data_IF_554094881092
#
_entry.id   IF_554094881092
#
_cell.length_a   1.000
_cell.length_b   1.000
_cell.length_c   1.000
_cell.angle_alpha   90.00
_cell.angle_beta   90.00
_cell.angle_gamma   90.00
#
_symmetry.space_group_name_H-M   'P 1'
#
loop_
_entity.id
_entity.type
_entity.pdbx_description
1 polymer ?
#
# COMPACT_ATOMS: atom_id res chain seq x y z
N UNK A 1 7.68 -0.19 25.40
CA UNK A 1 8.36 0.28 24.02
C UNK A 1 7.80 0.16 23.12
N UNK A 2 8.42 -1.49 22.10
CA UNK A 2 7.61 -1.81 21.23
C UNK A 2 6.29 -1.92 21.52
N UNK A 3 4.97 -1.96 22.23
CA UNK A 3 4.02 -2.16 22.23
C UNK A 3 3.78 -0.74 21.26
N UNK A 4 4.31 0.48 22.04
CA UNK A 4 3.79 1.69 21.53
C UNK A 4 4.12 1.84 20.00
N UNK A 5 5.47 1.14 19.36
CA UNK A 5 5.72 0.98 18.32
C UNK A 5 4.62 0.90 16.99
N UNK A 6 4.06 -0.71 17.64
CA UNK A 6 2.94 -0.93 17.00
C UNK A 6 1.79 -0.32 17.08
N UNK A 7 1.10 0.49 18.38
CA UNK A 7 -0.13 1.18 18.14
C UNK A 7 0.57 1.89 17.69
N UNK A 8 1.09 3.13 17.35
CA UNK A 8 1.52 3.99 16.80
C UNK A 8 1.74 3.79 15.06
N UNK A 9 2.18 2.62 14.74
CA UNK A 9 1.92 2.27 13.79
C UNK A 9 0.51 2.09 13.01
N UNK A 10 -0.26 1.01 13.30
CA UNK A 10 -1.08 1.06 12.71
C UNK A 10 -2.39 1.30 13.08
N UNK A 11 -2.30 2.38 14.37
CA UNK A 11 -3.49 3.27 14.89
C UNK A 11 -4.05 4.45 13.60
N UNK A 12 -2.90 4.58 12.99
CA UNK A 12 -3.39 5.97 11.90
C UNK A 12 -4.41 5.50 10.89
N UNK A 13 -3.89 4.25 10.65
CA UNK A 13 -4.35 3.48 8.98
C UNK A 13 -5.80 3.09 9.40
N UNK A 14 -6.00 2.59 10.76
CA UNK A 14 -6.85 1.48 11.57
C UNK A 14 -7.85 3.07 11.37
N UNK A 15 -8.09 4.02 11.73
CA UNK A 15 -8.58 5.42 12.29
C UNK A 15 -8.94 5.52 11.03
N UNK A 16 -8.16 5.92 10.10
CA UNK A 16 -8.50 5.97 8.43
C UNK A 16 -9.44 5.42 8.10
N UNK A 17 -9.29 3.60 7.94
CA UNK A 17 -10.41 2.45 7.47
C UNK A 17 -11.20 2.90 7.74
N UNK A 18 -11.67 3.31 9.68
CA UNK A 18 -12.85 3.35 9.92
C UNK A 18 -13.56 4.33 9.91
N UNK A 19 -13.01 5.47 9.97
CA UNK A 19 -13.31 6.56 9.24
C UNK A 19 -14.22 6.63 7.60
N UNK A 20 -13.17 6.18 6.76
CA UNK A 20 -14.04 5.79 5.30
C UNK A 20 -15.07 4.95 5.33
N UNK A 21 -15.21 3.87 6.22
CA UNK A 21 -16.47 2.88 6.33
C UNK A 21 -17.00 3.33 6.94
N UNK A 22 -17.45 5.00 7.91
CA UNK A 22 -18.56 5.36 8.58
C UNK A 22 -19.04 6.19 7.96
N UNK A 23 -18.09 7.71 7.71
CA UNK A 23 -18.18 8.61 7.69
C UNK A 23 -18.02 9.21 6.70
N UNK A 24 -17.65 8.86 5.49
CA UNK A 24 -17.89 8.88 4.10
C UNK A 24 -19.05 10.23 3.84
N UNK A 25 -19.02 11.11 2.84
CA UNK A 25 -20.15 11.99 2.26
C UNK A 25 -20.77 11.39 1.02
N UNK A 26 -19.52 10.30 0.53
CA UNK A 26 -19.94 9.99 -0.84
C UNK A 26 -19.37 8.41 -0.52
N UNK A 27 -19.99 7.75 0.12
CA UNK A 27 -19.09 6.55 0.81
C UNK A 27 -19.54 5.81 -0.86
N UNK A 28 -18.39 4.99 -1.25
CA UNK A 28 -17.95 3.72 -1.91
C UNK A 28 -18.40 2.86 -0.98
N UNK A 29 -18.80 1.32 -1.67
CA UNK A 29 -19.23 0.00 -1.04
C UNK A 29 -18.17 0.04 -0.40
N UNK A 30 -18.83 -0.35 1.06
CA UNK A 30 -17.52 -0.75 2.53
C UNK A 30 -16.70 -2.29 2.02
N UNK A 31 -17.55 -3.28 1.10
CA UNK A 31 -16.67 -4.23 0.42
C UNK A 31 -15.40 -3.67 -0.42
N UNK A 32 -15.55 -2.70 -1.71
CA UNK A 32 -14.94 -1.96 -2.17
C UNK A 32 -13.38 -1.45 -1.53
N UNK A 33 -13.92 -0.67 -0.25
CA UNK A 33 -12.97 -0.12 0.82
C UNK A 33 -12.06 -1.25 1.38
N UNK A 34 -12.64 -2.04 1.94
CA UNK A 34 -11.83 -3.49 2.58
C UNK A 34 -10.91 -4.09 1.30
N UNK A 35 -11.62 -4.18 0.19
CA UNK A 35 -10.58 -5.14 -0.71
C UNK A 35 -9.54 -3.66 -1.19
N UNK A 36 -9.49 -2.67 -1.50
CA UNK A 36 -8.78 -1.94 -1.78
C UNK A 36 -7.29 -1.49 -0.67
N UNK A 37 -8.02 -1.71 0.68
CA UNK A 37 -7.10 -1.94 2.02
C UNK A 37 -6.14 -2.44 2.56
N UNK A 38 -7.38 -4.10 1.87
CA UNK A 38 -6.35 -5.62 2.33
C UNK A 38 -5.24 -5.69 1.04
N UNK A 39 -5.88 -5.16 -0.33
CA UNK A 39 -4.83 -5.59 -1.43
C UNK A 39 -3.72 -4.63 -1.69
N UNK A 40 -3.89 -3.24 -0.99
CA UNK A 40 -2.89 -2.60 -0.98
C UNK A 40 -1.95 -2.88 0.26
N UNK A 41 -2.00 -2.93 1.16
CA UNK A 41 -1.40 -4.23 2.50
C UNK A 41 -0.91 -5.10 1.96
N UNK A 42 -1.14 -6.56 1.11
CA UNK A 42 -0.55 -7.31 0.25
C UNK A 42 0.30 -7.13 -0.46
N UNK A 43 0.46 -6.19 -1.29
CA UNK A 43 1.35 -5.57 -2.55
C UNK A 43 2.43 -5.07 -1.83
N UNK A 44 2.39 -4.17 -0.68
CA UNK A 44 3.53 -3.55 -0.10
C UNK A 44 4.14 -4.89 0.36
N UNK A 45 4.12 -6.00 1.01
CA UNK A 45 4.99 -7.10 0.81
C UNK A 45 5.54 -7.56 -0.38
N UNK A 46 4.75 -7.63 -1.64
CA UNK A 46 5.14 -7.72 -2.83
C UNK A 46 6.37 -6.63 -2.93
N UNK A 47 6.50 -5.08 -2.45
CA UNK A 47 7.33 -4.60 -3.18
C UNK A 47 8.12 -4.78 -2.36
N UNK A 48 8.72 -5.13 -0.85
CA UNK A 48 9.82 -5.57 -0.15
C UNK A 48 10.79 -6.60 -1.21
N UNK A 49 9.97 -7.64 -1.26
CA UNK A 49 10.38 -8.26 -2.51
C UNK A 49 11.58 -8.35 -3.27
N UNK A 50 10.39 -7.11 -4.27
CA UNK A 50 11.04 -6.83 -5.70
C UNK A 50 12.63 -5.51 -5.32
N UNK A 51 12.30 -4.50 -4.23
CA UNK A 51 13.16 -3.80 -3.77
C UNK A 51 14.41 -5.09 -3.19
N UNK A 52 14.59 -5.99 -2.43
CA UNK A 52 15.64 -6.69 -2.17
C UNK A 52 16.66 -7.39 -3.18
N UNK A 53 15.02 -7.79 -4.28
CA UNK A 53 15.96 -8.39 -5.40
C UNK A 53 16.48 -7.30 -6.35
N UNK A 54 15.99 -6.01 -6.64
CA UNK A 54 16.87 -4.82 -7.20
C UNK A 54 17.86 -4.55 -6.71
N UNK A 55 18.28 -5.01 -5.17
CA UNK A 55 19.29 -4.48 -4.28
C UNK A 55 21.04 -5.49 -5.03
N UNK A 56 20.23 -6.79 -5.72
CA UNK A 56 21.29 -7.58 -5.63
C UNK A 56 21.37 -7.09 -7.17
N UNK A 57 20.99 -6.34 -7.94
CA UNK A 57 20.87 -6.58 -9.55
C UNK A 57 22.01 -5.47 -9.56
N UNK A 58 21.85 -3.90 -8.61
CA UNK A 58 22.41 -3.05 -8.77
C UNK A 58 22.54 -2.21 -7.53
N UNK A 59 23.74 -1.66 -7.20
CA UNK A 59 24.47 -0.98 -5.83
C UNK A 59 24.40 0.40 -6.41
N UNK A 60 23.92 0.82 -7.09
CA UNK A 60 24.04 2.62 -7.29
C UNK A 60 22.39 2.86 -6.18
N UNK A 61 22.74 3.82 -5.84
CA UNK A 61 21.76 4.21 -4.50
C UNK A 61 20.90 5.00 -5.30
N UNK A 62 20.95 5.94 -6.33
CA UNK A 62 20.07 6.42 -6.97
C UNK A 62 19.22 5.84 -8.16
N UNK A 63 20.18 4.40 -8.75
CA UNK A 63 18.69 3.57 -9.39
C UNK A 63 18.08 2.72 -7.80
N UNK A 64 18.52 2.80 -6.77
CA UNK A 64 17.76 1.42 -6.05
C UNK A 64 16.77 2.50 -5.32
N UNK A 65 16.82 3.72 -4.91
CA UNK A 65 16.23 5.00 -4.70
C UNK A 65 14.81 5.03 -5.45
N UNK A 66 15.04 5.64 -6.48
CA UNK A 66 14.17 5.95 -7.29
C UNK A 66 13.86 4.83 -8.65
N UNK A 67 14.37 4.00 -8.91
CA UNK A 67 13.87 2.85 -9.66
C UNK A 67 13.66 1.65 -8.97
N UNK A 68 14.19 0.96 -8.17
CA UNK A 68 14.00 0.21 -7.19
C UNK A 68 13.12 0.12 -5.96
N UNK A 69 12.74 1.45 -6.29
CA UNK A 69 11.69 1.93 -4.27
C UNK A 69 10.53 2.43 -4.84
N UNK A 70 10.61 3.78 -5.50
CA UNK A 70 9.77 5.12 -5.84
C UNK A 70 8.88 4.34 -6.82
N UNK A 71 9.67 3.90 -8.04
CA UNK A 71 9.11 3.53 -9.13
C UNK A 71 7.83 1.82 -8.98
N UNK A 72 8.57 1.14 -8.41
CA UNK A 72 8.36 0.30 -7.98
C UNK A 72 6.89 0.10 -6.89
N UNK A 73 7.05 0.68 -5.55
CA UNK A 73 6.02 1.20 -5.11
C UNK A 73 5.00 1.94 -5.90
N UNK A 74 4.71 2.68 -6.22
CA UNK A 74 3.75 3.23 -7.10
C UNK A 74 3.20 2.48 -8.29
N UNK A 75 4.35 1.75 -9.41
CA UNK A 75 3.51 1.42 -9.90
C UNK A 75 2.71 0.01 -9.42
N UNK A 76 3.39 -0.37 -8.46
CA UNK A 76 2.36 -1.60 -7.71
C UNK A 76 0.95 -1.43 -6.58
N UNK A 77 1.28 -0.07 -6.33
CA UNK A 77 0.07 0.65 -5.81
C UNK A 77 -1.01 0.94 -6.89
N UNK A 78 -0.83 1.62 -7.95
CA UNK A 78 -1.51 1.84 -9.61
C UNK A 78 -2.01 0.09 -9.43
N UNK A 79 -1.68 -0.33 -9.60
CA UNK A 79 -1.87 -1.89 -9.89
C UNK A 79 -2.97 -2.56 -9.28
N UNK A 80 -2.61 -2.27 -8.05
CA UNK A 80 -4.21 -2.25 -7.04
C UNK A 80 -5.33 -1.82 -7.48
N UNK A 81 -5.20 -0.53 -7.84
CA UNK A 81 -6.51 0.36 -8.14
C UNK A 81 -6.74 -0.05 -9.51
N UNK A 82 -5.80 -0.38 -10.23
CA UNK A 82 -6.36 -0.48 -11.78
C UNK A 82 -7.36 -2.23 -11.77
N UNK A 83 -6.84 -3.05 -11.03
CA UNK A 83 -7.41 -4.33 -11.02
C UNK A 83 -8.79 -4.29 -10.08
N UNK A 84 -8.65 -3.76 -8.88
CA UNK A 84 -9.74 -3.92 -7.91
C UNK A 84 -10.93 -2.59 -8.34
N UNK A 85 -10.38 -1.37 -8.27
CA UNK A 85 -11.26 -0.01 -8.90
C UNK A 85 -12.00 -0.31 -9.98
N UNK A 86 -10.62 0.17 -11.24
CA UNK A 86 -11.24 0.12 -12.75
C UNK A 86 -12.04 -1.15 -12.97
N UNK A 87 -11.79 -2.11 -12.39
CA UNK A 87 -12.09 -3.34 -13.48
C UNK A 87 -13.65 -3.84 -12.51
N UNK A 88 -14.20 -2.96 -11.67
CA UNK A 88 -15.37 -3.01 -10.70
C UNK A 88 -16.46 -1.98 -10.99
N UNK A 89 -16.01 -1.13 -11.35
CA UNK A 89 -16.80 0.53 -12.02
C UNK A 89 -17.60 -0.01 -13.87
#
# INVERSE_FOLDING_TARGET
MLYLLYLFGFLPSIIWLLFYLKKDVHPESNQAILRVFFYGMLVAFAAIFLEIGFKKISSNLILYVFVGGALVEEYLKYLVVKLEVLRSS
#
